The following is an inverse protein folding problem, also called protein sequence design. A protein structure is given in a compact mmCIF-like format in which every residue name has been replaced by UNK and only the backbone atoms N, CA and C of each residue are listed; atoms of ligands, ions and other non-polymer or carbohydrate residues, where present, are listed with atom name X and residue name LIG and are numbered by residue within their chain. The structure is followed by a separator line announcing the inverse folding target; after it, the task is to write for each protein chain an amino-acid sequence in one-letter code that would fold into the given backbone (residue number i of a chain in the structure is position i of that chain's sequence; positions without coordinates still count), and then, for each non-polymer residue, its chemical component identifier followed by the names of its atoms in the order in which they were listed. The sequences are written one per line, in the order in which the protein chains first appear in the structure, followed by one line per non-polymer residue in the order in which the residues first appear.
data_IF_069141598837
#
_entry.id   IF_069141598837
#
_cell.length_a   1.000
_cell.length_b   1.000
_cell.length_c   1.000
_cell.angle_alpha   90.00
_cell.angle_beta   90.00
_cell.angle_gamma   90.00
#
_symmetry.space_group_name_H-M   'P 1'
#
loop_
_entity.id
_entity.type
_entity.pdbx_description
1 polymer ?
#
# COMPACT_ATOMS: atom_id res chain seq x y z
N UNK A 1 0.36 13.76 -12.95
CA UNK A 1 -0.94 13.64 -12.29
C UNK A 1 -0.93 12.71 -11.50
N UNK A 2 0.01 11.51 -11.75
CA UNK A 2 0.26 10.11 -11.20
C UNK A 2 0.27 9.93 -10.12
N UNK A 3 1.38 10.37 -8.95
CA UNK A 3 1.37 10.43 -7.69
C UNK A 3 0.32 11.19 -7.16
N UNK A 4 -0.64 12.55 -7.42
CA UNK A 4 -2.13 12.73 -6.97
C UNK A 4 -3.01 11.09 -6.81
N UNK A 5 -2.73 10.55 -7.98
CA UNK A 5 -4.18 9.35 -8.25
C UNK A 5 -3.63 8.27 -7.32
N UNK A 6 -2.32 7.88 -6.96
CA UNK A 6 -1.54 6.97 -6.72
C UNK A 6 -2.37 7.38 -4.64
N UNK A 7 -1.89 8.33 -4.38
CA UNK A 7 -2.04 8.67 -2.98
C UNK A 7 -3.33 8.74 -2.88
N UNK A 8 -4.54 9.28 -3.50
CA UNK A 8 -5.80 8.86 -3.74
C UNK A 8 -6.01 7.63 -3.38
N UNK A 9 -5.91 6.65 -4.09
CA UNK A 9 -6.19 5.50 -4.33
C UNK A 9 -5.79 4.58 -2.87
N UNK A 10 -4.55 4.90 -2.17
CA UNK A 10 -3.74 4.28 -1.48
C UNK A 10 -4.97 5.33 -0.12
N UNK A 11 -5.13 6.69 0.32
CA UNK A 11 -5.94 7.00 0.97
C UNK A 11 -7.31 6.58 1.64
N UNK A 12 -8.08 5.88 0.11
CA UNK A 12 -9.04 5.46 0.37
C UNK A 12 -8.69 4.02 0.63
N UNK A 13 -7.73 3.00 0.42
CA UNK A 13 -7.77 1.79 0.70
C UNK A 13 -7.32 1.42 2.03
N UNK A 14 -6.30 2.68 2.57
CA UNK A 14 -6.05 3.33 4.17
C UNK A 14 -7.44 3.34 5.12
N UNK A 15 -8.40 3.98 4.25
CA UNK A 15 -9.37 4.35 5.22
C UNK A 15 -10.83 2.48 5.62
N UNK A 16 -10.65 2.36 3.80
CA UNK A 16 -11.62 1.09 3.46
C UNK A 16 -10.99 -0.37 4.48
N UNK A 17 -9.71 -0.43 4.08
CA UNK A 17 -9.54 -1.18 4.50
C UNK A 17 -9.13 -1.80 6.45
N UNK A 18 -9.25 -0.74 6.24
CA UNK A 18 -9.29 -0.91 7.67
C UNK A 18 -10.16 -0.67 8.74
N UNK A 19 -11.72 0.12 8.18
CA UNK A 19 -12.85 0.17 8.81
C UNK A 19 -13.66 -0.59 7.75
N UNK A 20 -13.55 -1.23 7.18
CA UNK A 20 -14.64 -2.28 6.32
C UNK A 20 -14.53 -3.76 7.07
N UNK A 21 -13.17 -4.44 7.25
CA UNK A 21 -13.59 -5.75 8.02
C UNK A 21 -14.25 -5.81 9.63
N UNK A 22 -14.44 -4.69 10.57
CA UNK A 22 -14.94 -4.33 11.49
C UNK A 22 -16.39 -3.74 11.22
N UNK A 23 -16.67 -3.05 10.59
CA UNK A 23 -17.92 -3.38 10.06
C UNK A 23 -18.70 -4.20 8.85
N UNK A 24 -18.01 -4.93 8.67
CA UNK A 24 -19.11 -6.17 8.03
C UNK A 24 -19.09 -7.35 9.21
N UNK A 25 -18.11 -7.92 10.08
CA UNK A 25 -17.65 -8.66 11.24
C UNK A 25 -18.98 -8.09 12.72
N UNK A 26 -19.60 -6.74 12.11
CA UNK A 26 -20.17 -6.02 13.50
C UNK A 26 -19.76 -5.46 14.59
N UNK A 27 -18.49 -5.53 14.72
CA UNK A 27 -17.55 -5.08 15.75
C UNK A 27 -17.17 -3.69 15.93
N UNK A 28 -18.03 -3.04 14.77
CA UNK A 28 -17.39 -1.44 14.85
C UNK A 28 -17.65 -0.97 16.13
N UNK A 29 -18.53 -1.27 16.85
CA UNK A 29 -19.07 -0.41 17.98
C UNK A 29 -18.29 -0.95 19.18
N UNK A 30 -17.55 -2.01 19.12
CA UNK A 30 -16.48 -2.76 20.25
C UNK A 30 -15.25 -2.32 20.18
N UNK A 31 -14.92 -2.00 18.69
CA UNK A 31 -13.99 -1.30 18.24
C UNK A 31 -13.48 0.07 19.04
N UNK A 32 -14.57 0.65 18.84
CA UNK A 32 -14.75 2.62 18.81
C UNK A 32 -14.76 2.33 20.54
N UNK A 33 -15.73 1.74 21.70
CA UNK A 33 -15.58 1.70 22.52
C UNK A 33 -14.47 1.07 23.27
N UNK A 34 -13.38 0.51 22.75
CA UNK A 34 -11.96 0.45 23.69
C UNK A 34 -10.96 1.71 23.74
N UNK A 35 -10.10 1.52 24.75
CA UNK A 35 -9.57 3.04 25.64
C UNK A 35 -8.16 2.55 24.15
N UNK A 36 -8.13 3.65 24.05
CA UNK A 36 -7.00 4.42 22.76
C UNK A 36 -7.43 4.02 21.47
N UNK A 37 -8.80 3.80 21.02
CA UNK A 37 -9.40 4.05 19.70
C UNK A 37 -9.34 5.64 19.06
N UNK A 38 -9.66 6.29 20.19
CA UNK A 38 -9.65 8.06 19.44
C UNK A 38 -8.62 7.97 18.86
N UNK A 39 -7.41 7.45 19.81
CA UNK A 39 -6.30 7.91 19.00
C UNK A 39 -5.88 7.35 17.61
N UNK A 40 -6.17 5.86 17.79
CA UNK A 40 -5.92 4.84 15.93
C UNK A 40 -6.45 5.80 15.49
N UNK A 41 -7.98 6.11 15.73
CA UNK A 41 -9.09 7.15 14.38
C UNK A 41 -8.39 8.38 13.79
N UNK A 42 -7.89 8.93 15.00
CA UNK A 42 -7.43 10.64 15.07
C UNK A 42 -5.78 10.38 14.17
N UNK A 43 -5.24 9.50 14.60
CA UNK A 43 -3.87 8.35 13.50
C UNK A 43 -4.68 8.23 11.68
N UNK A 44 -5.21 7.53 11.87
CA UNK A 44 -5.83 7.45 10.19
C UNK A 44 -6.13 8.77 9.87
N UNK A 45 -6.97 9.73 10.49
CA UNK A 45 -7.23 10.86 9.99
C UNK A 45 -6.05 11.43 9.52
N UNK A 46 -5.19 11.68 10.22
CA UNK A 46 -3.98 12.27 9.92
C UNK A 46 -2.99 11.77 9.21
N UNK A 47 -2.86 10.45 9.02
CA UNK A 47 -2.42 9.79 7.98
C UNK A 47 -2.93 9.74 6.64
N UNK A 48 -3.93 9.67 6.12
CA UNK A 48 -4.69 10.28 5.10
C UNK A 48 -4.63 11.47 4.87
N UNK A 49 -4.28 12.64 5.36
CA UNK A 49 -4.07 14.07 4.99
C UNK A 49 -2.20 13.72 4.64
N UNK A 50 -1.87 13.20 5.42
CA UNK A 50 -0.30 12.63 5.21
C UNK A 50 0.00 12.55 3.56
N UNK A 51 -0.72 11.35 3.59
CA UNK A 51 -0.80 10.74 1.73
C UNK A 51 -1.23 11.73 0.89
N UNK A 52 -2.21 12.26 1.20
CA UNK A 52 -2.72 13.39 0.51
C UNK A 52 -2.16 14.63 0.24
N UNK A 53 -1.13 15.40 1.16
CA UNK A 53 -0.30 15.90 1.22
C UNK A 53 1.21 15.74 0.53
N UNK A 54 1.04 14.16 0.77
CA UNK A 54 2.74 13.80 -0.43
C UNK A 54 2.37 13.41 -1.56
N UNK A 55 0.98 13.21 -1.98
CA UNK A 55 0.49 13.05 -3.66
C UNK A 55 0.61 14.43 -4.34
N UNK A 56 0.23 15.39 -3.52
CA UNK A 56 0.34 17.03 -4.08
C UNK A 56 1.32 17.36 -3.60
N UNK A 57 2.59 16.69 -2.97
CA UNK A 57 4.01 17.14 -3.33
C UNK A 57 4.78 16.42 -4.57
N UNK A 58 3.95 15.55 -4.63
CA UNK A 58 4.91 14.88 -5.85
C UNK A 58 4.23 15.55 -6.79
N UNK A 59 2.97 15.96 -7.22
CA UNK A 59 2.08 16.39 -8.53
C UNK A 59 2.76 17.73 -8.23
N UNK A 60 3.11 18.77 -7.58
CA UNK A 60 4.16 19.92 -7.64
C UNK A 60 5.71 19.53 -7.83
N UNK A 61 6.34 18.50 -7.71
CA UNK A 61 7.27 17.70 -7.85
C UNK A 61 7.06 17.26 -9.58
N UNK A 62 6.44 16.62 -10.22
CA UNK A 62 6.39 16.79 -11.42
C UNK A 62 5.80 17.91 -12.46
N UNK A 63 5.19 18.62 -11.94
CA UNK A 63 5.04 20.43 -12.53
C UNK A 63 6.43 21.29 -12.09
N UNK A 64 7.32 21.04 -11.47
CA UNK A 64 8.02 21.63 -11.45
C UNK A 64 9.53 21.16 -12.38
N UNK A 65 9.39 19.79 -12.65
CA UNK A 65 10.41 18.87 -13.26
C UNK A 65 10.00 18.99 -14.78
N UNK A 66 8.97 18.29 -14.94
CA UNK A 66 8.54 17.55 -16.30
C UNK A 66 7.56 19.13 -17.45
N UNK A 67 7.39 20.23 -16.68
CA UNK A 67 6.54 21.23 -17.07
C UNK A 67 4.91 20.75 -17.27
N UNK A 68 4.09 21.49 -17.98
CA UNK A 68 3.08 21.29 -18.15
C UNK A 68 2.71 20.13 -18.95
N UNK A 69 3.55 19.57 -19.70
CA UNK A 69 3.32 18.55 -20.29
C UNK A 69 3.11 17.03 -19.81
N UNK A 70 2.79 17.02 -18.87
CA UNK A 70 1.92 15.63 -18.27
C UNK A 70 1.00 15.13 -19.57
N UNK A 71 0.94 14.69 -20.06
CA UNK A 71 -0.34 13.89 -20.92
C UNK A 71 -1.11 13.03 -20.40
N UNK A 72 -1.25 13.74 -18.75
CA UNK A 72 -2.19 12.94 -18.15
C UNK A 72 -3.49 13.58 -17.78
N UNK A 73 -4.74 12.16 -18.39
CA UNK A 73 -6.15 13.11 -17.95
C UNK A 73 -6.69 12.28 -16.46
N UNK A 74 -6.85 13.70 -15.59
CA UNK A 74 -7.62 13.68 -14.53
C UNK A 74 -9.08 13.01 -14.73
N UNK A 75 -9.60 13.11 -15.88
CA UNK A 75 -10.88 12.73 -15.66
C UNK A 75 -11.02 11.06 -16.11
N UNK A 76 -10.06 10.36 -16.52
CA UNK A 76 -9.62 8.97 -16.65
C UNK A 76 -8.78 8.20 -15.65
N UNK A 77 -7.79 8.83 -15.01
CA UNK A 77 -7.25 8.53 -13.96
C UNK A 77 -8.07 8.77 -12.57
N UNK A 78 -9.04 9.61 -12.57
CA UNK A 78 -9.27 9.82 -11.24
C UNK A 78 -10.51 7.97 -10.77
N UNK A 79 -11.90 8.00 -12.08
CA UNK A 79 -12.36 6.88 -11.76
C UNK A 79 -11.24 5.74 -11.19
N UNK A 80 -10.46 5.43 -12.46
CA UNK A 80 -9.57 4.18 -12.44
C UNK A 80 -8.77 4.54 -10.80
N UNK A 81 -8.79 5.40 -9.89
CA UNK A 81 -7.60 5.39 -9.07
C UNK A 81 -8.87 5.12 -7.68
N UNK A 82 -10.15 5.48 -7.83
CA UNK A 82 -11.21 5.25 -7.19
C UNK A 82 -11.24 3.79 -6.98
N UNK A 83 -11.44 2.91 -8.48
CA UNK A 83 -11.81 1.67 -8.70
C UNK A 83 -10.27 1.09 -7.89
N UNK A 84 -9.59 1.36 -8.10
CA UNK A 84 -8.00 1.00 -7.57
C UNK A 84 -8.51 0.59 -5.91
N UNK A 85 -8.36 1.90 -5.39
CA UNK A 85 -8.72 2.22 -4.00
C UNK A 85 -9.81 0.95 -3.45
N UNK A 86 -11.06 0.77 -4.01
CA UNK A 86 -11.84 0.44 -3.46
C UNK A 86 -11.17 -1.33 -3.62
N UNK A 87 -11.28 -1.97 -5.10
CA UNK A 87 -10.22 -2.96 -5.08
C UNK A 87 -9.12 -3.45 -3.96
N UNK A 88 -8.33 -2.57 -3.52
CA UNK A 88 -6.99 -2.82 -2.86
C UNK A 88 -7.62 -2.93 -1.18
N UNK A 89 -8.80 -2.02 -1.16
CA UNK A 89 -9.96 -2.16 0.64
C UNK A 89 -10.24 -4.25 0.57
N UNK A 90 -10.36 -4.25 -0.98
CA UNK A 90 -11.10 -5.60 -1.06
C UNK A 90 -9.94 -6.92 -0.89
N UNK A 91 -8.75 -6.64 -1.16
CA UNK A 91 -8.33 -7.33 -0.92
C UNK A 91 -7.70 -7.41 0.32
N UNK A 92 -7.55 -6.20 1.16
CA UNK A 92 -7.45 -6.40 2.57
C UNK A 92 -7.95 -7.29 3.46
N UNK A 93 -9.68 -7.25 2.99
CA UNK A 93 -10.85 -7.82 3.59
C UNK A 93 -10.69 -9.27 3.29
N UNK A 94 -10.03 -9.39 2.09
CA UNK A 94 -10.10 -10.89 1.99
C UNK A 94 -8.37 -11.53 2.99
N UNK A 95 -7.99 -10.74 3.07
CA UNK A 95 -6.78 -11.25 4.40
C UNK A 95 -7.47 -11.81 5.34
N UNK A 96 -8.62 -10.55 6.02
CA UNK A 96 -9.40 -10.41 6.96
C UNK A 96 -9.80 -12.11 7.08
N UNK A 97 -11.04 -11.66 5.92
CA UNK A 97 -11.94 -13.17 5.68
C UNK A 97 -11.20 -14.88 5.86
N UNK A 98 -9.88 -14.12 5.63
CA UNK A 98 -9.18 -15.90 5.51
C UNK A 98 -8.33 -15.93 6.90
N UNK A 99 -8.90 -15.23 7.92
CA UNK A 99 -8.15 -15.42 9.53
C UNK A 99 -8.63 -17.53 9.24
N UNK A 100 -9.91 -17.77 9.25
CA UNK A 100 -10.00 -19.18 10.02
C UNK A 100 -9.19 -20.54 9.00
N UNK A 101 -8.67 -19.76 7.77
CA UNK A 101 -7.33 -20.32 6.96
C UNK A 101 -6.51 -20.63 8.30
N UNK A 102 -5.78 -19.27 8.56
CA UNK A 102 -4.76 -18.87 9.48
C UNK A 102 -5.13 -19.95 10.81
N UNK A 103 -6.23 -19.57 11.52
CA UNK A 103 -6.39 -20.55 12.89
C UNK A 103 -6.10 -21.99 12.63
N UNK A 104 -6.29 -22.63 11.27
CA UNK A 104 -6.22 -23.78 10.66
C UNK A 104 -4.50 -24.54 11.16
N UNK A 105 -3.55 -23.28 10.14
CA UNK A 105 -2.15 -23.55 10.51
C UNK A 105 -1.51 -23.20 11.79
N UNK A 106 -2.38 -22.48 12.56
CA UNK A 106 -1.99 -22.32 13.99
C UNK A 106 -1.90 -23.35 14.71
N UNK A 107 -3.00 -24.51 14.70
CA UNK A 107 -3.38 -25.72 15.00
C UNK A 107 -2.64 -26.48 14.58
N UNK A 108 -1.65 -26.27 13.30
CA UNK A 108 -0.12 -27.25 13.20
C UNK A 108 0.63 -26.56 13.51
N UNK A 109 0.99 -25.65 14.38
CA UNK A 109 2.20 -25.06 14.94
C UNK A 109 2.64 -24.46 13.49
N UNK A 110 2.20 -23.64 13.01
CA UNK A 110 2.47 -22.69 11.75
C UNK A 110 2.78 -21.38 12.90
N UNK A 111 2.18 -20.98 13.99
CA UNK A 111 2.73 -19.57 14.99
C UNK A 111 2.85 -18.31 14.23
N UNK A 112 3.91 -17.55 14.61
CA UNK A 112 3.50 -16.36 13.42
C UNK A 112 3.78 -16.37 12.22
N UNK A 113 3.82 -17.47 11.56
CA UNK A 113 3.64 -17.59 10.04
C UNK A 113 2.14 -18.21 9.64
N UNK A 114 1.40 -17.92 10.37
CA UNK A 114 0.29 -18.69 9.90
C UNK A 114 -0.39 -17.74 8.88
N UNK A 115 -0.39 -16.40 8.86
CA UNK A 115 -0.73 -15.48 8.15
C UNK A 115 -0.42 -16.07 6.53
N UNK A 116 0.97 -16.17 6.46
CA UNK A 116 1.23 -16.64 4.69
C UNK A 116 0.60 -17.65 4.10
N UNK A 117 -0.17 -18.17 4.87
CA UNK A 117 -1.17 -19.26 4.06
C UNK A 117 -2.45 -18.99 3.64
N UNK A 118 -2.68 -17.99 3.93
CA UNK A 118 -3.81 -16.63 3.58
C UNK A 118 -3.21 -16.00 2.32
N UNK A 119 -2.28 -15.96 2.29
CA UNK A 119 -1.78 -15.09 0.71
C UNK A 119 -1.48 -16.30 -0.40
N UNK A 120 -1.60 -17.35 0.12
CA UNK A 120 -1.65 -18.30 -1.22
C UNK A 120 -2.90 -18.22 -1.91
N UNK A 121 -3.83 -18.04 -1.20
CA UNK A 121 -5.48 -17.91 -1.78
C UNK A 121 -5.77 -16.43 -2.33
N UNK A 122 -4.94 -15.21 -1.34
CA UNK A 122 -5.67 -14.02 -2.22
C UNK A 122 -5.40 -13.81 -3.10
N UNK A 123 -3.84 -14.11 -2.97
CA UNK A 123 -2.73 -13.59 -4.24
C UNK A 123 -3.03 -14.62 -5.42
N UNK A 124 -3.38 -15.92 -5.34
CA UNK A 124 -3.93 -16.62 -6.78
C UNK A 124 -5.13 -16.14 -7.15
N UNK A 125 -5.76 -15.22 -6.50
CA UNK A 125 -7.20 -14.62 -7.14
C UNK A 125 -6.44 -13.66 -7.97
N UNK A 126 -5.98 -12.91 -7.28
CA UNK A 126 -4.79 -11.64 -7.96
C UNK A 126 -4.10 -12.01 -9.58
N UNK A 127 -3.38 -13.14 -8.92
CA UNK A 127 -2.72 -13.71 -10.02
C UNK A 127 -3.49 -14.07 -11.15
N UNK A 128 -4.48 -14.46 -11.04
CA UNK A 128 -5.00 -15.47 -11.91
C UNK A 128 -5.78 -14.23 -12.73
N UNK A 129 -6.71 -13.28 -12.43
CA UNK A 129 -7.33 -11.83 -12.47
C UNK A 129 -6.60 -10.94 -13.63
N UNK A 130 -4.91 -10.79 -12.89
CA UNK A 130 -4.46 -10.47 -13.89
C UNK A 130 -3.68 -10.59 -15.23
N UNK A 131 -3.01 -12.03 -14.33
CA UNK A 131 -2.45 -13.26 -15.88
C UNK A 131 -3.19 -13.30 -16.99
N UNK A 132 -4.84 -13.67 -16.44
CA UNK A 132 -5.26 -13.56 -17.56
C UNK A 132 -5.79 -12.51 -18.47
N UNK A 133 -5.78 -10.90 -17.95
CA UNK A 133 -5.96 -10.22 -18.74
C UNK A 133 -4.64 -9.88 -19.26
N UNK A 134 -3.55 -10.12 -19.05
CA UNK A 134 -2.22 -9.31 -19.56
C UNK A 134 -1.93 -10.65 -20.45
N UNK A 135 -2.02 -11.89 -20.21
CA UNK A 135 -2.09 -13.01 -21.50
C UNK A 135 -3.70 -12.48 -23.19
N UNK A 136 -4.46 -12.01 -22.45
CA UNK A 136 -5.72 -11.37 -23.42
C UNK A 136 -4.80 -10.27 -24.05
N UNK A 137 -4.09 -9.60 -23.40
CA UNK A 137 -3.17 -8.11 -24.13
C UNK A 137 -2.65 -8.67 -25.11
N UNK A 138 -1.34 -9.75 -24.34
CA UNK A 138 -0.34 -10.37 -25.01
C UNK A 138 -0.54 -10.62 -26.45
N UNK A 139 -1.84 -11.00 -26.38
CA UNK A 139 -2.80 -12.08 -27.73
C UNK A 139 -3.05 -10.82 -28.33
N UNK A 140 -3.99 -9.84 -28.14
CA UNK A 140 -4.40 -8.98 -28.66
C UNK A 140 -3.51 -8.08 -29.27
N UNK A 141 -2.22 -7.70 -28.77
CA UNK A 141 -0.97 -6.79 -29.29
C UNK A 141 0.00 -7.26 -30.00
N UNK A 142 0.18 -9.04 -30.17
CA UNK A 142 0.77 -9.68 -30.51
C UNK A 142 2.45 -9.45 -30.02
N UNK A 143 2.45 -9.51 -28.82
CA UNK A 143 3.88 -8.93 -28.24
C UNK A 143 4.48 -10.26 -27.36
N UNK A 144 4.05 -11.22 -27.53
CA UNK A 144 4.90 -12.58 -27.19
C UNK A 144 6.20 -12.94 -27.88
N UNK A 145 6.78 -11.83 -29.08
CA UNK A 145 7.95 -12.10 -29.20
C UNK A 145 8.73 -11.29 -28.35
N UNK A 146 8.27 -10.65 -27.83
CA UNK A 146 8.91 -9.44 -26.86
C UNK A 146 9.51 -10.23 -25.78
N UNK A 147 9.26 -11.25 -25.14
CA UNK A 147 9.75 -12.47 -23.99
C UNK A 147 11.32 -12.90 -24.72
N UNK A 148 11.60 -13.27 -25.85
CA UNK A 148 12.95 -13.93 -26.84
C UNK A 148 13.76 -12.79 -27.77
N UNK A 149 13.18 -11.86 -27.80
CA UNK A 149 13.97 -10.77 -28.71
C UNK A 149 13.26 -9.44 -28.60
N UNK A 150 14.69 -8.83 -28.32
CA UNK A 150 14.41 -7.24 -27.80
C UNK A 150 14.37 -6.78 -29.00
N UNK A 151 13.25 -5.36 -28.77
CA UNK A 151 12.84 -4.47 -30.65
C UNK A 151 14.63 -4.03 -30.59
N UNK A 152 14.65 -3.96 -31.95
CA UNK A 152 15.88 -3.34 -32.71
C UNK A 152 15.99 -1.72 -31.55
N UNK A 153 16.89 -2.06 -31.25
CA UNK A 153 17.24 -0.63 -30.37
C UNK A 153 19.16 -0.02 -29.96
N UNK A 154 19.60 0.73 -30.31
CA UNK A 154 21.16 0.93 -29.68
C UNK A 154 21.49 0.49 -28.51
N UNK A 155 20.52 -0.03 -27.12
CA UNK A 155 21.21 -0.26 -25.97
C UNK A 155 21.59 -1.73 -26.10
N UNK A 156 22.34 -2.69 -25.60
CA UNK A 156 22.72 -4.05 -25.38
C UNK A 156 21.56 -4.12 -24.09
N UNK A 157 20.43 -3.83 -24.06
CA UNK A 157 19.55 -4.54 -22.52
C UNK A 157 19.67 -5.84 -22.55
N UNK A 158 20.10 -6.50 -21.55
CA UNK A 158 19.69 -8.40 -22.03
C UNK A 158 19.30 -9.32 -21.39
N UNK A 159 18.03 -9.65 -21.67
CA UNK A 159 17.05 -10.50 -21.13
C UNK A 159 17.34 -10.92 -19.95
N UNK A 160 18.07 -11.89 -19.46
CA UNK A 160 18.34 -12.19 -18.54
C UNK A 160 18.29 -11.17 -17.20
N UNK A 161 18.63 -9.84 -17.65
CA UNK A 161 18.24 -9.10 -16.11
C UNK A 161 17.14 -8.55 -16.43
N UNK A 162 16.48 -8.31 -17.35
CA UNK A 162 14.65 -7.90 -17.08
C UNK A 162 14.10 -8.87 -16.29
N UNK A 163 14.69 -10.35 -16.82
CA UNK A 163 13.79 -11.01 -15.96
C UNK A 163 14.20 -11.17 -14.38
N UNK A 164 15.72 -11.26 -14.49
CA UNK A 164 16.01 -11.17 -13.00
C UNK A 164 15.65 -9.90 -11.91
N UNK A 165 15.48 -8.61 -12.66
CA UNK A 165 14.55 -7.40 -12.19
C UNK A 165 13.16 -7.82 -12.14
N UNK A 166 12.52 -8.48 -12.90
CA UNK A 166 11.00 -9.08 -12.60
C UNK A 166 11.04 -9.89 -11.44
N UNK A 167 11.70 -10.80 -11.43
CA UNK A 167 11.81 -11.75 -10.11
C UNK A 167 12.14 -10.88 -9.30
N UNK A 168 13.24 -10.28 -9.18
CA UNK A 168 13.07 -9.52 -7.67
C UNK A 168 12.06 -8.38 -7.68
N UNK A 169 11.48 -7.56 -8.36
CA UNK A 169 10.64 -6.69 -7.72
C UNK A 169 9.30 -7.48 -7.22
N UNK A 170 8.92 -8.54 -7.78
CA UNK A 170 8.10 -9.56 -7.33
C UNK A 170 8.35 -10.30 -6.07
N UNK A 171 9.58 -10.47 -5.63
CA UNK A 171 10.30 -11.18 -4.09
C UNK A 171 10.09 -9.67 -3.49
N UNK A 172 10.50 -8.90 -3.50
CA UNK A 172 9.92 -7.56 -2.93
C UNK A 172 8.62 -6.72 -2.15
N UNK A 173 7.99 -7.19 -3.45
CA UNK A 173 6.17 -7.17 -3.31
C UNK A 173 5.67 -7.81 -2.38
N UNK A 174 5.87 -9.32 -2.80
CA UNK A 174 5.91 -10.36 -1.72
C UNK A 174 6.22 -10.11 -0.09
N UNK A 175 7.85 -9.50 -0.43
CA UNK A 175 8.63 -9.77 1.12
C UNK A 175 7.94 -8.64 2.05
N UNK A 176 6.87 -7.33 0.95
CA UNK A 176 6.46 -6.62 1.70
C UNK A 176 5.33 -6.64 2.99
N UNK A 177 4.25 -7.81 2.28
CA UNK A 177 3.35 -8.63 3.15
C UNK A 177 3.58 -10.02 3.65
N UNK A 178 4.99 -10.47 3.83
CA UNK A 178 5.77 -11.35 4.32
C UNK A 178 5.76 -10.38 5.96
N UNK A 179 6.80 -9.49 5.65
CA UNK A 179 6.81 -8.38 6.80
C UNK A 179 5.46 -7.83 7.38
N UNK A 180 4.53 -7.70 7.20
CA UNK A 180 3.49 -7.10 7.29
C UNK A 180 2.45 -8.31 8.07
N UNK A 181 2.58 -9.41 7.58
CA UNK A 181 2.04 -10.62 8.57
C UNK A 181 2.51 -11.00 9.32
N UNK A 182 4.02 -10.68 9.43
CA UNK A 182 4.89 -10.77 11.19
C UNK A 182 4.58 -9.80 12.14
N UNK A 183 4.18 -8.67 11.33
CA UNK A 183 3.74 -7.06 11.97
C UNK A 183 2.20 -7.38 12.67
N UNK A 184 1.27 -7.77 11.90
CA UNK A 184 0.28 -8.03 12.23
C UNK A 184 -0.39 -9.21 13.21
N UNK A 185 0.40 -10.28 13.35
CA UNK A 185 0.30 -10.77 14.12
C UNK A 185 0.57 -10.89 15.53
N UNK A 186 1.67 -9.35 15.63
CA UNK A 186 1.94 -9.21 16.84
C UNK A 186 1.19 -7.73 17.38
N UNK A 187 0.33 -7.61 16.83
CA UNK A 187 -0.23 -6.31 17.20
C UNK A 187 -1.96 -7.23 17.97
N UNK A 188 -2.21 -8.10 18.42
CA UNK A 188 -2.94 -8.66 18.95
C UNK A 188 -4.62 -7.85 18.89
N UNK A 189 -4.86 -7.37 19.71
CA UNK A 189 -6.07 -6.62 19.77
C UNK A 189 -6.69 -5.36 18.78
N UNK A 190 -5.56 -5.07 18.37
CA UNK A 190 -5.39 -4.31 17.25
C UNK A 190 -5.25 -4.40 16.00
N UNK A 191 -5.10 -5.74 15.46
CA UNK A 191 -4.95 -6.29 14.16
C UNK A 191 -5.61 -5.20 12.98
N UNK A 192 -6.85 -4.44 13.66
CA UNK A 192 -7.58 -3.64 12.83
C UNK A 192 -6.59 -2.71 12.01
N UNK A 193 -5.76 -2.02 13.00
CA UNK A 193 -5.36 -0.49 12.58
C UNK A 193 -3.91 -1.34 12.13
N UNK A 194 -3.55 -2.27 11.77
CA UNK A 194 -2.19 -2.80 11.01
C UNK A 194 -2.69 -2.74 9.06
N UNK A 195 -3.25 -2.31 8.74
CA UNK A 195 -3.68 -2.00 7.69
C UNK A 195 -3.21 -0.68 7.37
N UNK A 196 -3.66 0.58 8.04
CA UNK A 196 -3.77 1.80 7.76
C UNK A 196 -2.26 1.53 8.35
N UNK A 197 -1.37 1.25 9.33
CA UNK A 197 -0.25 1.68 9.34
C UNK A 197 0.81 1.22 8.37
N UNK A 198 0.31 -0.17 7.83
CA UNK A 198 1.09 -0.26 6.70
C UNK A 198 1.29 0.75 5.18
N UNK A 199 0.08 1.06 5.13
CA UNK A 199 -0.32 2.19 3.88
C UNK A 199 0.12 3.41 4.11
N UNK A 200 0.32 3.95 5.16
CA UNK A 200 0.84 5.22 6.09
C UNK A 200 2.40 4.80 5.98
N UNK A 201 2.93 3.95 6.52
CA UNK A 201 4.54 3.95 6.62
C UNK A 201 5.20 3.42 5.02
N UNK A 202 3.89 2.92 3.92
CA UNK A 202 4.71 2.76 2.98
C UNK A 202 4.42 3.96 1.72
N UNK A 203 4.07 4.76 2.44
CA UNK A 203 3.66 6.19 1.43
C UNK A 203 5.32 7.05 2.03
N UNK A 204 5.08 7.20 3.38
CA UNK A 204 6.25 7.68 4.28
C UNK A 204 7.68 6.69 3.89
N UNK A 205 7.88 5.51 3.24
CA UNK A 205 9.10 5.15 3.19
C UNK A 205 9.40 5.25 2.07
N UNK A 206 8.50 5.46 0.87
CA UNK A 206 8.44 5.47 -0.85
C UNK A 206 9.62 6.77 -0.80
N UNK A 207 8.86 7.99 -0.37
CA UNK A 207 8.73 9.54 -0.30
C UNK A 207 10.27 9.38 0.67
N UNK A 208 10.76 9.02 0.85
CA UNK A 208 12.32 8.95 2.25
C UNK A 208 13.24 8.61 0.96
N UNK A 209 12.73 7.16 0.53
CA UNK A 209 13.59 6.38 -0.84
C UNK A 209 13.43 8.01 -1.81
N UNK A 210 13.04 8.09 -2.14
CA UNK A 210 12.80 9.31 -3.32
C UNK A 210 13.57 10.15 -3.07
N UNK A 211 13.56 11.01 -2.03
CA UNK A 211 15.07 12.02 -1.40
C UNK A 211 15.93 11.16 -1.49
N UNK A 212 16.58 10.29 -0.86
CA UNK A 212 17.59 9.39 -0.96
C UNK A 212 18.10 9.63 -2.29
N UNK A 213 17.16 8.83 -3.73
CA UNK A 213 17.42 8.79 -4.90
C UNK A 213 17.16 10.31 -5.17
N UNK A 214 17.63 11.19 -4.74
CA UNK A 214 17.49 12.74 -4.69
C UNK A 214 16.94 13.04 -6.50
N UNK A 215 15.04 11.95 -6.70
CA UNK A 215 14.61 12.79 -7.15
C UNK A 215 13.64 14.17 -7.36
N UNK A 216 14.50 14.73 -6.33
CA UNK A 216 13.51 16.30 -5.82
C UNK A 216 14.61 16.88 -5.94
N UNK A 217 15.82 16.99 -6.74
CA UNK A 217 16.84 17.53 -7.40
C UNK A 217 16.11 18.44 -8.41
N UNK A 218 16.40 19.60 -8.22
CA UNK A 218 15.39 20.62 -9.81
C UNK A 218 14.18 21.28 -8.61
N UNK A 219 13.62 20.78 -7.69
CA UNK A 219 12.56 21.34 -7.30
C UNK A 219 12.34 22.72 -6.60
N UNK A 220 11.10 23.48 -6.83
CA UNK A 220 11.61 24.77 -6.05
C UNK A 220 11.36 24.67 -4.91
N UNK A 221 11.70 25.51 -3.72
CA UNK A 221 11.92 25.43 -2.56
C UNK A 221 10.23 25.01 -1.90
N UNK A 222 9.58 25.60 -2.43
CA UNK A 222 8.07 25.62 -2.18
C UNK A 222 7.73 24.01 -2.01
N UNK A 223 8.13 23.22 -3.33
CA UNK A 223 7.74 21.69 -3.50
C UNK A 223 8.60 20.67 -1.98
N UNK A 224 9.75 21.05 -1.65
CA UNK A 224 10.27 20.49 -1.43
C UNK A 224 9.66 21.34 0.12
N UNK A 225 9.44 21.83 0.83
CA UNK A 225 9.25 22.34 2.14
C UNK A 225 7.40 21.73 1.93
N UNK A 226 6.25 21.71 0.76
CA UNK A 226 5.06 20.94 0.64
C UNK A 226 5.76 19.26 0.96
N UNK A 227 6.43 19.10 0.76
CA UNK A 227 7.18 17.07 0.94
C UNK A 227 7.54 16.91 2.54
N UNK A 228 8.13 18.28 3.18
CA UNK A 228 8.51 18.02 4.26
C UNK A 228 7.52 17.96 5.40
N UNK A 229 6.36 18.65 5.20
CA UNK A 229 5.29 18.85 5.65
C UNK A 229 4.48 17.16 6.10
N UNK A 230 4.67 17.18 4.63
CA UNK A 230 3.70 16.11 4.15
C UNK A 230 4.32 14.78 5.14
N UNK A 231 5.46 14.41 5.27
CA UNK A 231 6.34 13.29 5.97
C UNK A 231 6.30 13.82 7.63
N UNK A 232 6.45 15.32 8.24
CA UNK A 232 5.87 15.34 9.23
C UNK A 232 4.51 14.68 9.63
N UNK A 233 3.78 15.38 9.33
CA UNK A 233 2.27 14.69 9.09
C UNK A 233 2.15 13.17 9.03
N UNK A 234 2.53 12.63 8.42
CA UNK A 234 2.92 10.64 8.21
C UNK A 234 3.52 10.51 9.84
N UNK A 235 4.47 11.05 9.77
CA UNK A 235 5.79 10.50 11.06
C UNK A 235 4.31 10.98 12.70
N UNK A 236 3.30 11.88 12.49
CA UNK A 236 2.80 12.31 13.54
C UNK A 236 1.59 11.20 13.14
N UNK A 237 0.88 10.57 12.56
CA UNK A 237 0.05 9.82 12.10
C UNK A 237 0.42 8.47 12.85
N UNK A 238 1.83 8.26 12.36
CA UNK A 238 2.36 7.19 12.59
C UNK A 238 2.40 6.52 14.50
N UNK A 239 2.97 8.01 14.97
CA UNK A 239 3.16 8.02 16.06
C UNK A 239 1.91 8.03 16.82
N UNK A 240 0.59 8.57 16.18
CA UNK A 240 -0.88 8.70 16.79
C UNK A 240 -1.15 7.58 17.04
N UNK A 241 -0.89 6.49 16.11
CA UNK A 241 -1.03 5.10 16.23
C UNK A 241 -0.62 4.20 16.83
N UNK A 242 0.44 4.20 16.96
CA UNK A 242 1.46 3.72 18.01
C UNK A 242 1.40 3.85 19.28
N UNK A 243 0.96 5.21 19.82
CA UNK A 243 0.15 5.30 20.88
C UNK A 243 -0.63 5.10 21.31
N UNK A 244 -1.90 5.05 20.44
CA UNK A 244 -3.07 4.69 20.82
C UNK A 244 -3.19 3.04 20.76
N UNK A 245 -2.17 2.23 19.96
CA UNK A 245 -2.09 1.12 20.67
C UNK A 245 -1.34 0.70 21.95
N UNK A 246 -0.46 1.58 21.95
CA UNK A 246 0.31 1.15 23.65
C UNK A 246 -0.60 1.65 24.93
N UNK A 247 -1.76 2.20 24.38
CA UNK A 247 -1.81 2.80 26.02
C UNK A 247 -3.18 2.02 26.21
N UNK A 248 -3.83 1.08 25.22
CA UNK A 248 -4.75 -0.17 24.81
C UNK A 248 -4.13 -1.19 25.50
N UNK A 249 -2.77 -1.53 25.37
CA UNK A 249 -2.04 -2.83 25.95
C UNK A 249 -2.15 -2.30 26.98
N UNK A 250 -1.45 -0.77 27.86
CA UNK A 250 -1.27 -1.07 29.13
C UNK A 250 -2.88 -0.84 30.11
N UNK A 251 -3.84 -0.98 29.43
CA UNK A 251 -4.77 -1.08 30.36
C UNK A 251 -5.59 -2.40 30.36
N UNK A 252 -4.75 -3.84 29.55
CA UNK A 252 -5.33 -4.90 29.10
C UNK A 252 -3.89 -5.63 30.42
N UNK A 253 -2.95 -4.92 30.39
CA UNK A 253 -2.51 -5.43 31.54
C UNK A 253 -2.41 -5.03 32.79
N UNK A 254 -3.46 -3.99 33.27
CA UNK A 254 -3.97 -3.91 34.74
C UNK A 254 -5.57 -4.55 34.97
#
# INVERSE_FOLDING_TARGET
GFSLTYAIAIGISCVLGTLLPPLVSGQLAAVFGRTGSGWVLAGIGIGVVGILLSGLAGRLKELDLDGQNSGFNLKIGLPLCLLAGVLSAVYGFSLAAGEPIAEVADNHGAGVFQGNIVYIFSNSGAFLTTGLYCLWLHFRHRTFGEYVELPAGPERRALPVNFALAVLTGCLWYGQFFFYGLGHVRMGDFKFSSWGIHMIMLVLFSSLTGLVLREWQGCRGRTRSSLAAALLVLIVAVLSLAYGTYLSEAVVAH
#
